data_IF_419964081636
#
_entry.id   IF_419964081636
#
_cell.length_a   1.000
_cell.length_b   1.000
_cell.length_c   1.000
_cell.angle_alpha   90.00
_cell.angle_beta   90.00
_cell.angle_gamma   90.00
#
_symmetry.space_group_name_H-M   'P 1'
#
loop_
_entity.id
_entity.type
_entity.pdbx_description
1 polymer ?
#
# COMPACT_ATOMS: atom_id res chain seq x y z
N UNK A 1 18.29 -19.77 -30.70
CA UNK A 1 17.84 -18.87 -30.52
C UNK A 1 16.64 -18.90 -29.41
N UNK A 2 16.91 -18.40 -27.75
CA UNK A 2 16.16 -18.40 -26.93
C UNK A 2 16.81 -17.86 -25.65
N UNK A 3 16.64 -16.57 -25.75
CA UNK A 3 16.64 -15.47 -25.34
C UNK A 3 15.98 -14.82 -23.78
N UNK A 4 15.65 -16.18 -23.01
CA UNK A 4 14.63 -16.35 -21.56
C UNK A 4 15.09 -15.91 -20.55
N UNK A 5 16.61 -15.20 -21.00
CA UNK A 5 17.45 -14.75 -19.71
C UNK A 5 16.92 -13.42 -18.92
N UNK A 6 17.05 -13.19 -17.74
CA UNK A 6 16.73 -12.40 -16.38
C UNK A 6 16.01 -11.25 -16.42
N UNK A 7 14.28 -11.37 -16.55
CA UNK A 7 13.76 -10.33 -15.99
C UNK A 7 12.95 -11.15 -14.78
N UNK A 8 12.91 -12.34 -14.66
CA UNK A 8 12.40 -13.00 -13.39
C UNK A 8 13.46 -12.73 -12.21
N UNK A 9 14.74 -12.56 -12.44
CA UNK A 9 16.02 -12.42 -11.51
C UNK A 9 16.14 -10.95 -10.68
N UNK A 10 15.48 -10.32 -11.64
CA UNK A 10 15.68 -8.49 -11.21
C UNK A 10 14.90 -8.42 -10.32
N UNK A 11 13.38 -8.77 -10.76
CA UNK A 11 12.21 -8.69 -10.03
C UNK A 11 11.87 -9.27 -8.66
N UNK A 12 12.93 -10.31 -8.27
CA UNK A 12 13.18 -11.52 -7.18
C UNK A 12 14.14 -10.69 -6.47
N UNK A 13 15.16 -10.25 -6.86
CA UNK A 13 16.12 -9.18 -6.47
C UNK A 13 15.95 -8.08 -5.88
N UNK A 14 15.16 -7.21 -6.28
CA UNK A 14 14.04 -5.90 -6.15
C UNK A 14 12.88 -6.50 -4.36
N UNK A 15 12.42 -7.50 -5.27
CA UNK A 15 11.47 -7.72 -4.26
C UNK A 15 12.04 -8.42 -2.89
N UNK A 16 13.32 -9.02 -2.82
CA UNK A 16 14.17 -9.33 -1.57
C UNK A 16 14.49 -8.30 -0.69
N UNK A 17 14.83 -6.93 -1.43
CA UNK A 17 15.20 -5.53 -1.01
C UNK A 17 14.34 -5.69 0.56
N UNK A 18 14.58 -5.53 1.55
CA UNK A 18 14.02 -5.61 2.79
C UNK A 18 13.83 -3.75 2.71
N UNK A 19 12.76 -3.13 2.05
CA UNK A 19 12.49 -2.34 2.12
C UNK A 19 11.97 -1.52 3.21
N UNK A 20 11.46 -2.56 4.07
CA UNK A 20 10.70 -2.13 5.38
C UNK A 20 11.72 -0.99 6.72
N UNK A 21 13.10 -2.28 6.46
CA UNK A 21 14.30 -1.15 7.03
C UNK A 21 14.68 0.55 6.20
N UNK A 22 14.04 0.31 4.65
CA UNK A 22 14.40 1.60 4.06
C UNK A 22 13.53 2.96 4.82
N UNK A 23 12.07 2.36 5.88
CA UNK A 23 11.42 3.44 5.99
C UNK A 23 11.18 3.54 7.65
N UNK A 24 12.41 3.49 8.25
CA UNK A 24 12.66 4.12 9.64
C UNK A 24 11.71 5.36 9.81
N UNK A 25 12.11 5.71 10.75
CA UNK A 25 11.62 7.24 11.64
C UNK A 25 12.77 8.43 10.71
N UNK A 26 14.26 7.81 11.14
CA UNK A 26 15.75 8.18 10.25
C UNK A 26 15.56 8.54 9.39
N UNK A 27 15.10 7.71 8.33
CA UNK A 27 15.04 7.66 6.82
C UNK A 27 13.96 8.63 6.34
N UNK A 28 12.99 8.30 7.24
CA UNK A 28 11.86 9.92 6.51
C UNK A 28 12.53 11.40 7.16
N UNK A 29 13.51 11.54 7.69
CA UNK A 29 13.98 12.75 8.17
C UNK A 29 14.60 12.96 7.36
N UNK A 30 16.04 12.13 7.31
CA UNK A 30 16.95 12.43 6.48
C UNK A 30 16.34 12.50 4.49
N UNK A 31 15.18 11.87 4.22
CA UNK A 31 14.85 12.06 2.84
C UNK A 31 14.07 13.56 3.07
N UNK A 32 13.49 13.81 4.08
CA UNK A 32 12.94 15.19 4.00
C UNK A 32 13.97 16.40 3.99
N UNK A 33 15.15 15.90 4.55
CA UNK A 33 16.20 17.48 4.59
C UNK A 33 16.92 16.73 3.16
N UNK A 34 17.06 15.88 2.52
CA UNK A 34 17.74 15.59 1.70
C UNK A 34 16.70 16.25 0.33
N UNK A 35 15.48 16.33 0.53
CA UNK A 35 14.48 16.93 -0.95
C UNK A 35 14.93 18.36 -0.33
N UNK A 36 14.47 19.11 0.97
CA UNK A 36 14.63 20.49 0.64
C UNK A 36 15.80 21.06 0.32
N UNK A 37 16.79 19.99 0.55
CA UNK A 37 18.31 20.59 0.48
C UNK A 37 18.50 20.81 -0.84
N UNK A 38 18.13 19.62 -1.84
CA UNK A 38 18.22 19.58 -3.42
C UNK A 38 17.41 20.60 -4.15
N UNK A 39 16.29 21.03 -3.47
CA UNK A 39 15.43 21.91 -3.89
C UNK A 39 15.68 23.44 -3.61
N UNK A 40 15.95 23.63 -2.18
CA UNK A 40 16.77 24.67 -2.25
C UNK A 40 18.52 25.07 -3.06
N UNK A 41 18.81 24.17 -3.40
CA UNK A 41 20.23 24.29 -4.70
C UNK A 41 19.47 24.73 -6.21
N UNK A 42 18.35 23.77 -6.09
CA UNK A 42 18.05 24.02 -7.54
C UNK A 42 17.47 25.45 -7.76
N UNK A 43 16.74 26.22 -6.86
CA UNK A 43 16.09 27.76 -6.40
C UNK A 43 17.05 28.80 -6.57
N UNK A 44 18.33 28.22 -5.41
CA UNK A 44 19.49 29.07 -6.07
C UNK A 44 20.02 29.44 -7.16
N UNK A 45 20.41 27.72 -7.81
CA UNK A 45 20.77 28.17 -9.16
C UNK A 45 19.92 28.78 -10.21
N UNK A 46 18.11 28.42 -10.01
CA UNK A 46 17.77 29.71 -10.84
C UNK A 46 17.33 30.78 -10.96
N UNK A 47 17.90 31.45 -9.37
CA UNK A 47 17.75 32.85 -9.27
C UNK A 47 19.11 33.71 -9.50
N UNK A 48 20.28 32.66 -9.45
CA UNK A 48 21.56 32.69 -9.81
C UNK A 48 22.10 33.23 -11.35
N UNK A 49 21.76 31.80 -11.93
CA UNK A 49 22.06 31.56 -13.40
C UNK A 49 21.39 32.19 -14.22
N UNK A 50 19.71 31.86 -14.19
CA UNK A 50 18.75 32.24 -15.19
C UNK A 50 18.39 33.41 -14.88
N UNK A 51 17.90 33.47 -13.76
CA UNK A 51 17.47 34.89 -13.21
C UNK A 51 18.97 36.07 -13.29
N UNK A 52 19.83 35.83 -13.44
CA UNK A 52 21.12 36.58 -13.25
C UNK A 52 21.08 37.65 -11.86
N UNK A 53 20.33 36.97 -10.52
CA UNK A 53 20.44 37.88 -9.33
C UNK A 53 21.86 37.91 -8.99
N UNK A 54 22.20 38.71 -7.90
CA UNK A 54 23.65 39.02 -7.15
C UNK A 54 23.10 37.55 -6.28
N UNK A 55 24.76 37.45 -5.52
CA UNK A 55 24.42 36.28 -4.58
C UNK A 55 23.78 36.62 -3.67
N UNK A 56 23.59 37.33 -2.76
CA UNK A 56 22.63 38.21 -1.42
C UNK A 56 21.39 37.60 -1.88
N UNK A 57 20.89 38.60 -3.03
CA UNK A 57 19.32 38.62 -3.56
C UNK A 57 19.02 37.06 -3.98
N UNK A 58 19.69 36.54 -4.83
CA UNK A 58 19.22 34.86 -5.24
C UNK A 58 19.41 33.95 -3.49
N UNK A 59 19.72 34.07 -2.36
CA UNK A 59 20.21 33.47 -0.95
C UNK A 59 18.77 34.12 -0.43
N UNK A 60 18.44 35.23 -0.47
CA UNK A 60 17.53 36.05 0.08
C UNK A 60 16.40 35.36 -0.37
N UNK A 61 16.14 35.00 -1.82
CA UNK A 61 15.23 34.94 -2.38
C UNK A 61 14.74 33.47 -2.44
N UNK A 62 15.66 32.73 -2.17
CA UNK A 62 15.63 31.00 -2.06
C UNK A 62 15.55 30.88 -0.31
N UNK A 63 15.85 31.51 0.35
CA UNK A 63 15.85 31.20 2.28
C UNK A 63 14.09 31.40 1.82
N UNK A 64 13.40 32.47 1.58
CA UNK A 64 11.99 33.50 1.81
C UNK A 64 11.39 32.49 1.16
N UNK A 65 11.74 31.79 -0.13
CA UNK A 65 11.20 30.36 -1.03
C UNK A 65 10.77 29.34 0.14
N UNK A 66 11.56 29.04 0.12
CA UNK A 66 12.34 27.51 1.01
C UNK A 66 11.20 27.60 2.61
N UNK A 67 10.75 28.25 3.00
CA UNK A 67 10.38 29.12 4.40
C UNK A 67 8.24 28.80 3.63
N UNK A 68 8.30 29.84 2.80
CA UNK A 68 6.65 29.10 2.02
C UNK A 68 6.63 27.29 1.93
N UNK A 69 7.21 27.46 1.00
CA UNK A 69 7.04 26.10 0.32
C UNK A 69 7.28 24.96 1.43
N UNK A 70 8.42 25.16 2.49
CA UNK A 70 8.22 24.32 3.68
C UNK A 70 6.86 23.87 4.36
N UNK A 71 6.46 25.53 4.66
CA UNK A 71 4.94 25.63 5.49
C UNK A 71 4.04 25.06 4.71
N UNK A 72 3.60 25.31 3.75
CA UNK A 72 2.20 24.85 2.99
C UNK A 72 2.61 23.24 2.70
N UNK A 73 3.88 22.79 2.68
CA UNK A 73 3.73 21.28 2.69
C UNK A 73 3.68 20.58 3.68
N UNK A 74 3.87 21.04 4.94
CA UNK A 74 3.72 20.41 6.15
C UNK A 74 2.37 20.43 6.55
N UNK A 75 1.63 21.53 6.70
CA UNK A 75 0.30 21.57 6.52
C UNK A 75 -0.26 21.23 5.83
N UNK A 76 -0.08 20.92 4.71
CA UNK A 76 -1.12 20.14 3.73
C UNK A 76 -0.88 19.07 3.99
N UNK A 77 -0.04 17.81 4.12
CA UNK A 77 0.57 17.07 4.35
C UNK A 77 0.58 16.37 5.58
N UNK A 78 0.38 16.67 6.47
CA UNK A 78 0.82 16.78 8.11
C UNK A 78 -0.23 17.05 9.01
N UNK A 79 -0.45 18.67 8.98
CA UNK A 79 -1.15 19.12 9.94
C UNK A 79 -2.59 18.82 9.64
N UNK A 80 -3.17 19.09 8.50
CA UNK A 80 -4.62 18.86 8.32
C UNK A 80 -5.68 17.67 7.88
N UNK A 81 -4.54 16.49 7.25
CA UNK A 81 -4.81 15.00 7.05
C UNK A 81 -5.62 14.74 8.40
N UNK A 82 -4.80 15.62 9.29
CA UNK A 82 -5.25 14.39 10.74
C UNK A 82 -6.73 15.00 11.44
N UNK A 83 -7.09 16.35 10.86
CA UNK A 83 -7.71 16.64 11.71
C UNK A 83 -9.55 15.85 10.68
N UNK A 84 -9.59 15.53 9.40
CA UNK A 84 -10.85 15.01 9.00
C UNK A 84 -10.73 13.66 8.41
N UNK A 85 -11.74 12.23 9.00
CA UNK A 85 -11.84 11.56 7.74
C UNK A 85 -13.04 11.29 8.42
N UNK A 86 -13.40 11.28 6.68
CA UNK A 86 -15.18 10.86 6.36
C UNK A 86 -14.79 9.43 5.64
N UNK A 87 -15.82 9.13 5.70
CA UNK A 87 -16.30 7.79 5.15
C UNK A 87 -16.69 7.67 3.63
N UNK A 88 -17.18 9.25 3.49
CA UNK A 88 -18.37 9.40 2.28
C UNK A 88 -16.78 10.73 1.33
N UNK A 89 -16.03 9.74 -0.01
CA UNK A 89 -15.05 10.04 -0.69
C UNK A 89 -15.73 11.58 -0.83
N UNK A 90 -16.68 12.03 -1.43
CA UNK A 90 -16.64 13.61 -1.97
C UNK A 90 -16.86 14.44 -0.61
N UNK A 91 -16.53 14.14 0.46
CA UNK A 91 -16.82 14.91 1.82
C UNK A 91 -14.85 15.27 1.46
N UNK A 92 -14.26 14.42 1.63
CA UNK A 92 -12.94 14.47 1.72
C UNK A 92 -12.27 15.11 0.50
N UNK A 93 -12.68 15.18 -0.48
CA UNK A 93 -12.50 16.01 -1.70
C UNK A 93 -12.73 17.10 -1.83
N UNK A 94 -13.45 17.65 -1.12
CA UNK A 94 -14.67 18.93 -0.79
C UNK A 94 -13.24 19.50 0.53
N UNK A 95 -12.94 18.53 1.14
CA UNK A 95 -12.07 18.91 2.29
C UNK A 95 -10.59 19.35 1.86
N UNK A 96 -10.48 18.75 0.88
CA UNK A 96 -8.91 18.91 0.46
C UNK A 96 -8.90 19.92 -0.67
N UNK A 97 -9.86 20.28 -1.20
CA UNK A 97 -10.41 21.46 -1.95
C UNK A 97 -10.30 22.68 -1.07
N UNK A 98 -10.93 22.45 0.19
CA UNK A 98 -10.62 23.88 1.63
C UNK A 98 -10.08 24.53 1.78
N UNK A 99 -8.74 22.87 2.38
CA UNK A 99 -7.26 23.26 2.74
C UNK A 99 -6.67 23.91 1.80
N UNK A 100 -6.70 23.06 0.31
CA UNK A 100 -5.86 23.90 -0.27
C UNK A 100 -5.72 25.74 -0.68
N UNK A 101 -7.21 25.98 -0.39
CA UNK A 101 -7.76 27.51 -0.09
C UNK A 101 -6.72 27.71 0.66
N UNK A 102 -7.06 27.33 1.85
CA UNK A 102 -6.50 28.24 3.27
C UNK A 102 -4.82 28.00 3.18
N UNK A 103 -4.35 27.15 2.61
CA UNK A 103 -2.82 26.70 1.95
C UNK A 103 -2.54 28.51 1.47
N UNK A 104 -3.16 28.78 0.39
CA UNK A 104 -2.98 29.16 -0.34
C UNK A 104 -2.70 31.04 0.00
N UNK A 105 -4.01 31.38 1.01
CA UNK A 105 -4.43 32.09 1.54
C UNK A 105 -3.34 32.33 2.62
N UNK A 106 -2.88 31.56 3.51
CA UNK A 106 -1.66 31.48 4.15
C UNK A 106 -0.19 31.94 3.85
N UNK A 107 0.01 31.01 2.57
CA UNK A 107 1.25 31.20 1.83
C UNK A 107 1.29 33.11 1.51
N UNK A 108 0.28 33.55 1.18
CA UNK A 108 0.34 34.73 0.90
C UNK A 108 0.25 35.94 2.20
N UNK A 109 -0.14 35.20 2.88
CA UNK A 109 0.60 36.03 4.72
C UNK A 109 1.83 35.71 5.09
N UNK A 110 2.42 34.63 5.02
CA UNK A 110 3.62 34.71 4.94
C UNK A 110 4.79 35.04 4.11
N UNK A 111 4.46 35.16 3.07
CA UNK A 111 5.48 36.01 1.90
C UNK A 111 4.84 37.21 2.01
N UNK A 112 3.79 37.88 2.62
CA UNK A 112 3.91 39.28 2.66
C UNK A 112 3.98 39.63 4.00
N UNK A 113 4.53 38.79 5.09
CA UNK A 113 5.41 39.25 6.48
C UNK A 113 7.05 38.85 6.23
N UNK A 114 7.50 38.09 4.67
CA UNK A 114 8.52 37.96 5.01
C UNK A 114 9.27 39.18 4.32
N UNK A 115 8.28 39.61 3.02
CA UNK A 115 8.55 40.79 2.26
C UNK A 115 8.63 41.91 3.07
N UNK A 116 7.92 42.81 3.84
CA UNK A 116 7.72 42.96 4.88
C UNK A 116 8.74 43.52 5.95
N UNK A 117 9.47 42.30 6.38
CA UNK A 117 10.75 42.21 7.72
C UNK A 117 12.04 42.95 6.38
N UNK A 118 12.34 42.19 4.85
CA UNK A 118 13.29 42.64 4.18
C UNK A 118 12.61 43.88 3.82
N UNK A 119 11.78 44.69 3.73
CA UNK A 119 11.73 45.96 3.43
C UNK A 119 12.00 46.72 4.39
N UNK A 120 11.83 46.46 5.72
CA UNK A 120 12.10 47.16 6.79
C UNK A 120 13.70 47.17 7.40
N UNK A 121 14.55 46.32 6.82
CA UNK A 121 15.96 45.96 6.90
C UNK A 121 16.85 46.90 6.10
N UNK A 122 15.87 47.24 4.98
CA UNK A 122 16.60 48.45 3.56
C UNK A 122 17.27 47.03 2.75
N UNK A 123 16.92 46.25 2.85
CA UNK A 123 16.90 44.71 1.33
C UNK A 123 15.94 45.42 0.24
N UNK A 124 16.04 45.12 -0.83
CA UNK A 124 15.58 45.59 -2.25
C UNK A 124 16.54 44.86 -3.13
N UNK A 125 15.54 44.05 -4.05
CA UNK A 125 16.12 43.36 -5.20
C UNK A 125 15.82 44.68 -6.11
N UNK A 126 17.33 44.62 -6.95
CA UNK A 126 17.78 46.07 -8.20
C UNK A 126 17.55 45.09 -9.67
N UNK A 127 17.60 44.02 -9.33
CA UNK A 127 17.90 43.17 -10.65
C UNK A 127 16.33 42.83 -11.31
N UNK A 128 15.98 42.84 -12.58
CA UNK A 128 15.27 42.04 -13.24
C UNK A 128 14.95 40.88 -13.62
N UNK A 129 13.80 40.19 -13.53
CA UNK A 129 12.68 40.19 -13.57
C UNK A 129 12.03 40.77 -11.89
N UNK A 130 12.86 40.95 -10.82
CA UNK A 130 11.98 41.08 -9.53
C UNK A 130 12.70 42.49 -9.42
N UNK A 131 13.11 43.43 -9.67
CA UNK A 131 13.58 44.88 -9.42
C UNK A 131 11.77 45.38 -8.85
N UNK A 132 12.12 45.66 -7.32
CA UNK A 132 11.07 46.45 -7.04
C UNK A 132 10.19 45.69 -5.85
N UNK A 133 10.60 44.20 -5.74
CA UNK A 133 9.36 43.33 -5.66
C UNK A 133 8.85 43.46 -3.95
N UNK A 134 10.01 43.69 -3.52
CA UNK A 134 10.16 43.73 -1.72
C UNK A 134 9.27 44.70 -1.63
N UNK A 135 9.39 46.20 -2.06
CA UNK A 135 8.67 47.37 -1.75
C UNK A 135 7.10 47.60 -2.10
N UNK A 136 6.97 46.93 -2.98
CA UNK A 136 6.00 46.67 -4.01
C UNK A 136 4.55 45.88 -3.02
N UNK A 137 5.47 44.48 -2.75
CA UNK A 137 4.89 43.78 -1.77
C UNK A 137 4.01 44.30 0.12
N UNK A 138 5.16 44.60 -0.04
CA UNK A 138 5.53 45.51 1.92
C UNK A 138 4.44 46.57 1.82
N UNK A 139 4.40 47.59 0.74
CA UNK A 139 3.43 48.79 1.19
C UNK A 139 1.83 48.55 0.49
N UNK A 140 1.46 46.99 0.10
CA UNK A 140 0.44 46.90 -0.35
C UNK A 140 -0.55 46.78 0.58
N UNK A 141 -0.02 46.31 2.25
CA UNK A 141 -1.50 46.39 3.40
C UNK A 141 -2.52 45.34 3.37
N UNK A 142 -2.68 44.67 4.71
CA UNK A 142 -3.52 43.31 4.38
C UNK A 142 -5.04 43.17 3.73
N UNK A 143 -5.39 44.41 3.12
CA UNK A 143 -6.01 44.44 2.45
C UNK A 143 -5.44 44.01 0.95
N UNK A 144 -4.70 44.30 0.63
CA UNK A 144 -4.08 44.27 -0.52
C UNK A 144 -3.79 42.59 -1.16
N UNK A 145 -2.88 42.29 0.16
CA UNK A 145 -2.79 40.78 0.09
C UNK A 145 -4.20 39.75 0.10
N UNK A 146 -4.91 40.72 0.36
CA UNK A 146 -6.29 39.87 -0.02
C UNK A 146 -7.20 40.21 -1.04
N UNK A 147 -6.36 40.75 -1.37
CA UNK A 147 -7.26 41.51 -2.68
C UNK A 147 -7.08 40.42 -3.86
N UNK A 148 -8.17 40.41 -4.45
CA UNK A 148 -8.44 39.50 -5.78
C UNK A 148 -7.38 39.60 -7.14
N UNK A 149 -6.90 40.77 -7.58
CA UNK A 149 -6.04 41.37 -8.00
C UNK A 149 -4.30 40.67 -7.97
N UNK A 150 -4.33 40.85 -5.95
CA UNK A 150 -3.20 39.88 -5.67
C UNK A 150 -3.04 38.71 -5.59
N UNK A 151 -4.14 37.95 -5.03
CA UNK A 151 -4.28 36.23 -5.46
C UNK A 151 -4.21 35.95 -6.92
N UNK A 152 -4.87 36.43 -8.03
CA UNK A 152 -4.43 36.63 -9.75
C UNK A 152 -3.10 36.43 -9.95
N UNK A 153 -2.33 37.60 -9.28
CA UNK A 153 -0.84 38.12 -9.77
C UNK A 153 -0.26 37.37 -8.80
N UNK A 154 -0.12 36.50 -8.13
CA UNK A 154 0.68 35.58 -8.05
C UNK A 154 0.53 33.87 -7.88
N UNK A 155 -0.65 34.00 -8.65
CA UNK A 155 -1.15 32.21 -9.54
C UNK A 155 0.07 31.23 -9.66
N UNK A 156 0.69 32.07 -10.67
CA UNK A 156 2.08 31.38 -11.41
C UNK A 156 2.94 31.13 -10.10
N UNK A 157 3.52 32.55 -9.51
CA UNK A 157 4.09 31.92 -8.02
C UNK A 157 3.78 30.49 -7.52
N UNK A 158 2.48 31.25 -6.74
CA UNK A 158 2.17 29.73 -6.06
C UNK A 158 2.21 28.36 -6.78
N UNK A 159 1.44 28.07 -7.98
CA UNK A 159 1.66 26.98 -8.82
C UNK A 159 2.64 26.60 -8.71
N UNK A 160 4.01 27.13 -9.22
CA UNK A 160 5.23 26.99 -9.26
C UNK A 160 5.95 26.72 -7.88
N UNK A 161 5.65 27.31 -6.89
CA UNK A 161 5.96 26.89 -5.66
C UNK A 161 6.03 25.59 -4.98
N UNK A 162 4.34 25.25 -5.17
CA UNK A 162 3.70 24.14 -4.93
C UNK A 162 4.20 22.55 -5.45
N UNK A 163 4.42 22.55 -7.11
CA UNK A 163 4.45 21.87 -7.20
C UNK A 163 5.46 20.60 -7.04
N UNK A 164 6.69 20.80 -7.34
CA UNK A 164 7.92 20.18 -6.80
C UNK A 164 7.65 19.80 -5.93
N UNK A 165 7.56 19.96 -4.60
CA UNK A 165 7.32 19.37 -3.37
C UNK A 165 6.32 18.23 -3.02
N UNK A 166 5.47 18.72 -4.06
CA UNK A 166 3.70 18.02 -4.17
C UNK A 166 4.47 16.58 -4.81
N UNK A 167 5.30 17.10 -5.90
CA UNK A 167 5.42 16.18 -6.94
C UNK A 167 6.36 14.80 -6.04
N UNK A 168 6.94 15.71 -5.60
CA UNK A 168 8.29 14.33 -4.52
C UNK A 168 7.40 13.57 -3.88
N UNK A 169 6.27 14.43 -3.13
CA UNK A 169 6.17 13.60 -1.80
C UNK A 169 4.74 12.68 -2.46
N UNK A 170 3.79 12.96 -3.35
CA UNK A 170 3.12 12.29 -4.18
C UNK A 170 3.35 11.12 -5.22
N UNK A 171 5.26 11.53 -5.45
CA UNK A 171 5.70 10.16 -5.93
C UNK A 171 6.16 9.24 -4.93
N UNK A 172 6.68 9.27 -4.03
CA UNK A 172 7.35 8.94 -2.56
C UNK A 172 5.91 7.86 -2.58
N UNK A 173 4.59 8.68 -1.55
CA UNK A 173 3.22 7.72 -1.57
C UNK A 173 2.62 6.79 -2.37
N UNK A 174 2.66 6.75 -3.71
CA UNK A 174 2.74 6.18 -4.63
C UNK A 174 3.46 4.87 -4.51
N UNK A 175 4.45 4.93 -4.72
CA UNK A 175 5.46 4.29 -4.42
C UNK A 175 5.38 3.15 -3.01
N UNK A 176 4.99 3.78 -2.19
CA UNK A 176 4.92 3.33 -1.07
C UNK A 176 3.31 2.83 -0.97
N UNK A 177 2.29 2.88 -1.34
CA UNK A 177 0.70 2.12 -1.68
C UNK A 177 0.89 1.10 -2.43
N UNK A 178 2.14 1.13 -3.70
CA UNK A 178 1.88 -0.08 -4.73
C UNK A 178 2.40 -1.10 -4.07
N UNK A 179 3.55 -1.06 -3.30
CA UNK A 179 4.36 -1.92 -2.27
C UNK A 179 3.59 -3.07 -1.35
N UNK A 180 2.80 -1.54 -0.35
CA UNK A 180 2.05 -2.23 0.25
C UNK A 180 0.66 -3.14 -0.36
N UNK A 181 0.10 -2.85 -1.24
CA UNK A 181 -0.54 -3.32 -2.30
C UNK A 181 -0.11 -4.68 -2.79
N UNK A 182 1.21 -4.64 -2.69
CA UNK A 182 2.08 -5.90 -3.70
C UNK A 182 1.89 -7.27 -2.20
N UNK A 183 2.56 -6.97 -1.26
CA UNK A 183 2.55 -7.37 -0.07
C UNK A 183 1.53 -7.44 0.74
N UNK A 184 -0.05 -7.03 0.51
CA UNK A 184 -1.15 -7.39 0.65
C UNK A 184 -1.79 -8.37 -0.22
N UNK A 185 -1.32 -8.41 -1.45
CA UNK A 185 -1.61 -9.34 -2.88
C UNK A 185 -0.88 -10.75 -2.50
N UNK A 186 0.18 -10.61 -1.52
CA UNK A 186 1.07 -11.91 -1.12
C UNK A 186 0.45 -12.66 -0.37
N UNK A 187 -0.07 -12.09 0.67
CA UNK A 187 -0.39 -12.38 1.96
C UNK A 187 -1.69 -13.03 1.02
N UNK A 188 -2.65 -12.64 0.72
CA UNK A 188 -3.56 -12.88 0.41
C UNK A 188 -3.93 -14.34 -0.28
N UNK A 189 -2.77 -14.41 -1.11
CA UNK A 189 -2.73 -15.55 -1.69
C UNK A 189 -1.94 -16.74 -0.92
N UNK A 190 -0.69 -16.94 -0.04
CA UNK A 190 -0.65 -17.36 0.89
C UNK A 190 -1.75 -18.05 1.62
N UNK A 191 -2.45 -17.07 2.06
CA UNK A 191 -3.93 -17.24 3.12
C UNK A 191 -4.70 -18.63 1.64
N UNK A 192 -4.76 -18.19 0.82
CA UNK A 192 -5.63 -19.29 -0.15
C UNK A 192 -5.02 -20.35 -0.69
N UNK A 193 -3.49 -20.50 -0.28
CA UNK A 193 -3.13 -21.73 -0.48
C UNK A 193 -3.61 -22.22 0.67
N UNK A 194 -2.89 -21.82 1.76
CA UNK A 194 -3.37 -22.47 2.91
C UNK A 194 -4.66 -23.36 3.19
N UNK A 195 -5.91 -22.35 2.46
CA UNK A 195 -7.00 -22.61 2.51
C UNK A 195 -7.44 -23.93 1.94
N UNK A 196 -6.75 -23.84 0.64
CA UNK A 196 -6.93 -25.00 -0.40
C UNK A 196 -6.41 -26.40 0.07
N UNK A 197 -4.94 -25.97 0.96
CA UNK A 197 -4.26 -27.24 1.55
C UNK A 197 -5.28 -27.76 2.71
N UNK A 198 -6.30 -27.23 3.52
CA UNK A 198 -6.59 -27.35 4.73
C UNK A 198 -8.05 -28.28 4.01
N UNK A 199 -8.53 -27.59 3.36
CA UNK A 199 -9.58 -28.38 2.32
C UNK A 199 -9.13 -29.74 1.65
N UNK A 200 -7.99 -29.93 1.19
CA UNK A 200 -7.33 -31.37 0.65
C UNK A 200 -7.22 -31.98 1.85
N UNK A 201 -6.68 -31.35 3.18
CA UNK A 201 -6.36 -32.59 4.04
C UNK A 201 -7.68 -33.11 4.52
N UNK A 202 -8.77 -32.39 5.15
CA UNK A 202 -9.70 -32.41 5.35
C UNK A 202 -10.37 -33.71 4.88
N UNK A 203 -10.90 -33.44 3.01
CA UNK A 203 -10.89 -34.55 2.00
C UNK A 203 -10.32 -35.50 2.18
N UNK A 204 -9.15 -35.60 2.33
CA UNK A 204 -8.53 -36.96 2.35
C UNK A 204 -8.49 -37.21 3.53
N UNK A 205 -8.71 -36.84 4.98
CA UNK A 205 -9.44 -37.36 6.34
C UNK A 205 -10.55 -38.20 6.18
N UNK A 206 -11.44 -37.29 5.25
CA UNK A 206 -13.07 -38.47 5.19
C UNK A 206 -12.73 -39.59 4.57
N UNK A 207 -11.41 -40.33 4.00
CA UNK A 207 -11.44 -41.27 3.56
C UNK A 207 -10.18 -42.42 4.16
N UNK A 208 -10.20 -41.73 5.85
CA UNK A 208 -9.57 -42.87 6.71
C UNK A 208 -8.69 -44.22 5.94
N UNK A 209 -7.47 -44.03 6.02
CA UNK A 209 -6.57 -44.51 4.76
C UNK A 209 -6.30 -45.51 5.61
N UNK A 210 -5.71 -45.27 6.88
CA UNK A 210 -5.48 -46.54 8.13
C UNK A 210 -6.53 -47.46 7.85
N UNK A 211 -7.49 -47.10 7.93
CA UNK A 211 -9.25 -48.51 7.47
C UNK A 211 -8.72 -48.88 6.42
N UNK A 212 -9.03 -48.16 5.15
CA UNK A 212 -8.55 -48.63 3.60
C UNK A 212 -7.53 -49.27 3.91
N UNK A 213 -6.12 -49.34 4.16
CA UNK A 213 -5.41 -50.55 3.90
C UNK A 213 -5.40 -51.72 4.96
N UNK A 214 -5.78 -51.24 6.24
CA UNK A 214 -6.24 -52.72 6.98
C UNK A 214 -7.17 -53.66 6.48
N UNK A 215 -8.22 -53.31 5.96
CA UNK A 215 -9.71 -54.17 5.66
C UNK A 215 -8.85 -54.56 3.72
N UNK A 216 -7.90 -53.94 2.95
CA UNK A 216 -7.33 -54.32 2.18
C UNK A 216 -6.40 -55.11 1.91
N UNK A 217 -5.63 -55.38 3.11
CA UNK A 217 -4.47 -56.15 3.80
C UNK A 217 -5.47 -57.59 4.17
N UNK A 218 -6.33 -57.62 5.25
CA UNK A 218 -7.43 -58.13 5.35
C UNK A 218 -7.84 -59.14 4.25
N UNK A 219 -8.74 -58.42 3.14
CA UNK A 219 -9.37 -59.04 2.13
C UNK A 219 -7.74 -59.59 1.14
N UNK A 220 -6.44 -59.44 1.43
CA UNK A 220 -5.64 -59.83 0.86
C UNK A 220 -5.24 -61.75 1.55
N UNK A 221 -5.69 -61.53 2.64
CA UNK A 221 -5.20 -62.58 3.79
C UNK A 221 -6.28 -63.75 2.98
N UNK A 222 -7.90 -63.16 3.02
CA UNK A 222 -8.91 -63.80 2.72
C UNK A 222 -8.67 -64.61 1.31
N UNK A 223 -8.91 -63.69 0.25
CA UNK A 223 -8.41 -64.74 -1.20
C UNK A 223 -7.28 -65.28 -1.29
N UNK A 224 -5.92 -65.26 0.09
CA UNK A 224 -4.53 -66.18 -0.12
C UNK A 224 -5.16 -67.64 0.58
N UNK A 225 -6.48 -67.16 1.20
CA UNK A 225 -6.71 -68.74 2.05
C UNK A 225 -7.82 -69.31 1.29
N UNK A 226 -8.23 -68.76 0.40
CA UNK A 226 -9.65 -69.13 -0.80
C UNK A 226 -10.85 -69.15 0.05
N UNK A 227 -11.15 -67.91 1.30
CA UNK A 227 -11.75 -67.57 2.23
C UNK A 227 -13.32 -67.26 1.32
N UNK A 228 -14.53 -67.95 1.35
CA UNK A 228 -15.56 -67.45 1.03
C UNK A 228 -16.43 -65.87 1.05
N UNK A 229 -15.59 -65.79 2.42
CA UNK A 229 -16.01 -64.15 2.88
C UNK A 229 -15.07 -63.09 2.00
N UNK A 230 -14.29 -63.22 1.36
CA UNK A 230 -13.63 -62.52 0.40
C UNK A 230 -14.27 -61.72 -0.34
N UNK A 231 -15.39 -61.79 -1.25
CA UNK A 231 -16.27 -61.72 -2.18
C UNK A 231 -17.29 -60.60 -1.25
N UNK A 232 -17.92 -60.65 0.04
CA UNK A 232 -18.66 -59.79 0.79
C UNK A 232 -17.84 -58.44 1.26
N UNK A 233 -16.21 -58.85 1.89
CA UNK A 233 -15.43 -58.18 2.39
C UNK A 233 -15.11 -57.04 1.21
N UNK A 234 -15.44 -57.10 0.09
CA UNK A 234 -15.10 -55.95 -0.89
C UNK A 234 -16.40 -55.24 -1.34
N UNK A 235 -17.99 -56.11 -1.34
CA UNK A 235 -19.20 -55.74 -1.34
C UNK A 235 -19.03 -54.37 -0.17
N UNK A 236 -19.07 -54.58 0.82
CA UNK A 236 -19.24 -53.94 2.06
C UNK A 236 -17.64 -52.66 1.61
N UNK A 237 -16.53 -53.02 1.72
CA UNK A 237 -15.47 -51.83 1.69
C UNK A 237 -15.86 -50.84 0.45
N UNK A 238 -17.06 -51.42 -0.71
CA UNK A 238 -16.81 -50.82 -1.70
C UNK A 238 -18.52 -49.38 -1.28
N UNK A 239 -19.09 -50.06 -0.43
CA UNK A 239 -20.23 -49.66 -0.32
C UNK A 239 -19.95 -48.37 0.67
N UNK A 240 -18.80 -48.47 1.74
CA UNK A 240 -18.53 -47.53 2.91
C UNK A 240 -17.34 -46.44 1.96
N UNK A 241 -16.85 -47.09 0.90
CA UNK A 241 -16.17 -45.84 0.13
C UNK A 241 -17.51 -45.07 -0.48
N UNK A 242 -18.28 -45.71 -1.18
CA UNK A 242 -19.36 -45.04 -2.07
C UNK A 242 -19.66 -43.19 -1.00
N UNK A 243 -20.40 -44.40 -0.20
CA UNK A 243 -20.94 -43.21 1.15
C UNK A 243 -20.06 -42.23 1.42
N UNK A 244 -18.40 -43.15 1.62
CA UNK A 244 -17.27 -41.54 2.22
C UNK A 244 -17.44 -41.01 1.21
N UNK A 245 -17.64 -40.83 -0.05
CA UNK A 245 -16.98 -40.08 -1.00
C UNK A 245 -18.08 -38.84 -1.56
N UNK A 246 -19.27 -39.36 -1.28
CA UNK A 246 -20.41 -38.87 -2.17
C UNK A 246 -21.43 -38.63 -1.07
N UNK A 247 -21.80 -39.41 -0.32
CA UNK A 247 -23.18 -38.60 0.96
C UNK A 247 -22.28 -38.32 2.14
N UNK A 248 -21.08 -38.31 2.56
CA UNK A 248 -20.72 -37.65 3.71
C UNK A 248 -20.21 -36.01 3.62
N UNK A 249 -20.52 -35.43 2.01
CA UNK A 249 -20.14 -33.95 1.97
C UNK A 249 -21.64 -33.31 2.08
N UNK A 250 -22.96 -33.94 1.90
CA UNK A 250 -23.77 -33.43 2.37
C UNK A 250 -24.24 -32.63 3.30
N UNK A 251 -24.79 -31.50 3.87
CA UNK A 251 -25.17 -30.71 5.22
C UNK A 251 -26.42 -31.74 5.89
N UNK A 252 -26.72 -32.47 5.20
CA UNK A 252 -27.80 -33.47 5.89
C UNK A 252 -28.06 -35.04 5.23
N UNK A 253 -27.86 -35.68 6.01
CA UNK A 253 -28.41 -37.32 5.28
C UNK A 253 -29.22 -37.93 5.98
N UNK A 254 -29.77 -39.17 5.43
CA UNK A 254 -31.28 -39.62 5.60
C UNK A 254 -30.46 -40.74 6.61
N UNK A 255 -30.90 -40.84 8.21
CA UNK A 255 -30.90 -41.49 9.27
C UNK A 255 -30.26 -43.17 8.82
N UNK A 256 -31.21 -43.53 7.48
CA UNK A 256 -31.25 -44.93 7.35
C UNK A 256 -29.75 -45.55 6.84
N UNK A 257 -29.27 -44.24 6.13
CA UNK A 257 -27.80 -44.71 5.02
C UNK A 257 -27.00 -44.65 5.97
N UNK A 258 -27.18 -43.78 7.43
CA UNK A 258 -26.25 -43.77 8.44
C UNK A 258 -26.17 -44.94 9.22
N UNK A 259 -27.28 -45.35 9.23
CA UNK A 259 -26.96 -46.69 9.78
C UNK A 259 -26.99 -47.99 9.09
N UNK A 260 -26.97 -47.86 7.47
CA UNK A 260 -26.20 -49.06 6.70
C UNK A 260 -24.91 -49.00 6.73
N UNK A 261 -24.50 -47.32 6.33
CA UNK A 261 -22.86 -47.27 6.76
C UNK A 261 -22.29 -47.94 7.96
N UNK A 262 -22.87 -47.55 9.21
CA UNK A 262 -22.23 -48.56 10.18
C UNK A 262 -22.22 -50.11 10.71
N UNK A 263 -23.60 -50.38 10.00
CA UNK A 263 -24.02 -51.69 9.66
C UNK A 263 -22.39 -52.35 9.23
N UNK A 264 -21.93 -52.32 7.41
CA UNK A 264 -20.72 -52.18 6.48
C UNK A 264 -19.81 -52.32 7.19
N UNK A 265 -19.75 -51.09 7.99
CA UNK A 265 -18.68 -50.78 9.03
C UNK A 265 -18.34 -52.05 9.88
N UNK A 266 -19.00 -52.11 10.72
CA UNK A 266 -18.54 -53.07 11.49
C UNK A 266 -19.20 -54.53 10.75
N UNK A 267 -19.14 -54.74 10.08
CA UNK A 267 -18.92 -56.19 9.49
C UNK A 267 -17.51 -56.55 9.00
N UNK A 268 -16.69 -55.14 8.00
CA UNK A 268 -15.19 -54.90 8.12
C UNK A 268 -14.61 -55.21 8.99
N UNK A 269 -14.99 -54.72 10.25
CA UNK A 269 -13.90 -54.57 11.38
C UNK A 269 -14.04 -55.82 11.83
N UNK A 270 -14.94 -56.75 11.96
CA UNK A 270 -15.61 -57.91 12.80
C UNK A 270 -14.52 -59.03 11.98
N UNK A 271 -14.69 -58.81 10.77
CA UNK A 271 -13.72 -59.64 9.56
C UNK A 271 -12.38 -59.25 9.63
N UNK A 272 -11.88 -58.15 9.95
CA UNK A 272 -10.43 -57.39 10.57
C UNK A 272 -9.58 -58.36 11.38
N UNK A 273 -10.61 -58.56 12.21
CA UNK A 273 -10.38 -59.41 13.63
C UNK A 273 -9.49 -60.93 13.27
N UNK A 274 -10.01 -61.52 12.66
CA UNK A 274 -9.77 -62.76 12.70
C UNK A 274 -8.29 -62.96 12.22
N UNK A 275 -7.22 -62.40 12.37
CA UNK A 275 -5.78 -62.52 11.82
C UNK A 275 -4.92 -62.01 13.01
#
# INVERSE_FOLDING_TARGET
>A
MRGTLNYNNILSQIADIKIEKLYTPYVRVFSHIMMWLFLSIILYLNYYIEFKLSIISSVCLTARAMVNNAMVFYLFFYCFPRLFHSKRTIVNILYLVIIFFICVVIWLFINYIQLFVLYNIGFEVNEYPFKGIIKKNAQQGIGGVLSIKTIIGNINTVIFSFIPPFFVKILFDTIKLYRESLSFQKQKLDLEIQNINIEKEFLKAQLNPHFLFNTLNNLYGLVVKQDSRASEVVLNLSDIMAYTLYECSSEKVMLDKELEFIENYSLCILNNTDF
#
